data_IF_829278182960
#
_entry.id   IF_829278182960
#
_cell.length_a   1.000
_cell.length_b   1.000
_cell.length_c   1.000
_cell.angle_alpha   90.00
_cell.angle_beta   90.00
_cell.angle_gamma   90.00
#
_symmetry.space_group_name_H-M   'P 1'
#
loop_
_entity.id
_entity.type
_entity.pdbx_description
1 polymer ?
#
# COMPACT_ATOMS: atom_id res chain seq x y z
N UNK A 1 -12.57 13.49 -7.68
CA UNK A 1 -13.74 11.82 -6.99
C UNK A 1 -12.89 12.24 -5.80
N UNK A 2 -14.02 12.13 -4.90
CA UNK A 2 -13.89 11.97 -3.00
C UNK A 2 -14.91 10.42 -2.77
N UNK A 3 -13.56 10.05 -1.81
CA UNK A 3 -14.23 8.49 -1.69
C UNK A 3 -14.94 8.69 -0.15
N UNK A 4 -16.08 7.89 -0.53
CA UNK A 4 -17.23 7.89 0.46
C UNK A 4 -16.54 7.39 2.28
N UNK A 5 -17.15 7.91 3.06
CA UNK A 5 -16.76 7.75 4.33
C UNK A 5 -16.66 6.43 5.05
N UNK A 6 -15.63 5.78 5.51
CA UNK A 6 -15.26 4.71 6.15
C UNK A 6 -16.63 4.53 6.94
N UNK A 7 -17.32 3.90 6.57
CA UNK A 7 -18.70 3.04 7.40
C UNK A 7 -18.51 1.79 7.08
N UNK A 8 -19.44 0.82 8.28
CA UNK A 8 -19.79 -0.26 7.87
C UNK A 8 -19.96 -1.12 7.10
N UNK A 9 -21.15 0.14 6.34
CA UNK A 9 -21.89 -0.48 4.94
C UNK A 9 -21.02 -0.08 3.87
N UNK A 10 -20.13 1.08 3.64
CA UNK A 10 -18.82 1.27 2.84
C UNK A 10 -17.94 0.27 2.87
N UNK A 11 -17.25 -0.51 4.05
CA UNK A 11 -16.70 -1.80 3.74
C UNK A 11 -17.69 -2.94 3.62
N UNK A 12 -18.73 -2.87 3.55
CA UNK A 12 -19.46 -3.89 3.42
C UNK A 12 -19.35 -4.10 1.86
N UNK A 13 -19.89 -2.43 1.19
CA UNK A 13 -19.41 -2.64 -0.09
C UNK A 13 -18.42 -3.05 -0.90
N UNK A 14 -17.64 -2.82 -0.26
CA UNK A 14 -16.11 -2.83 -0.96
C UNK A 14 -15.79 -4.40 -0.99
N UNK A 15 -16.12 -5.02 0.41
CA UNK A 15 -16.00 -6.70 0.02
C UNK A 15 -16.73 -7.10 -0.86
N UNK A 16 -18.38 -6.69 -0.82
CA UNK A 16 -18.85 -7.21 -2.38
C UNK A 16 -18.60 -7.26 -3.31
N UNK A 17 -17.76 -5.53 -3.60
CA UNK A 17 -17.95 -5.78 -4.77
C UNK A 17 -16.14 -5.00 -5.45
N UNK A 18 -15.38 -5.02 -4.41
CA UNK A 18 -14.08 -4.34 -4.69
C UNK A 18 -13.70 -3.41 -4.46
N UNK A 19 -12.50 -2.84 -4.40
CA UNK A 19 -12.29 -1.03 -4.30
C UNK A 19 -11.62 -0.94 -5.81
N UNK A 20 -11.43 0.54 -5.99
CA UNK A 20 -10.98 1.06 -6.95
C UNK A 20 -9.61 0.76 -7.34
N UNK A 21 -9.12 0.19 -8.48
CA UNK A 21 -7.93 0.19 -8.89
C UNK A 21 -7.07 1.58 -8.59
N UNK A 22 -6.06 1.94 -8.07
CA UNK A 22 -5.19 2.73 -8.61
C UNK A 22 -3.76 2.85 -8.59
N UNK A 23 -3.21 3.83 -9.17
CA UNK A 23 -2.15 3.82 -9.80
C UNK A 23 -0.97 4.67 -9.45
N UNK A 24 0.31 4.27 -9.47
CA UNK A 24 1.90 5.55 -8.73
C UNK A 24 2.41 4.90 -9.70
N UNK A 25 3.52 5.75 -10.32
CA UNK A 25 4.87 5.70 -10.88
C UNK A 25 5.92 5.84 -9.81
N UNK A 26 6.75 4.76 -10.37
CA UNK A 26 8.15 4.81 -9.48
C UNK A 26 8.75 5.21 -9.88
N UNK A 27 9.90 5.73 -9.69
CA UNK A 27 11.00 6.58 -10.27
C UNK A 27 12.22 6.97 -9.10
N UNK A 28 13.25 7.17 -9.39
CA UNK A 28 14.38 7.66 -8.57
C UNK A 28 14.10 9.18 -8.09
N UNK A 29 13.15 9.88 -9.23
CA UNK A 29 12.91 11.05 -8.78
C UNK A 29 11.76 11.00 -7.67
N UNK A 30 11.32 9.97 -7.26
CA UNK A 30 9.79 10.25 -6.32
C UNK A 30 10.32 10.58 -4.93
N UNK A 31 9.23 11.58 -4.50
CA UNK A 31 9.57 11.70 -3.17
C UNK A 31 10.43 10.44 -2.13
N UNK A 32 9.34 9.65 -1.79
CA UNK A 32 9.83 8.43 -1.10
C UNK A 32 11.59 7.51 -1.21
N UNK A 33 11.99 8.65 -2.44
CA UNK A 33 13.25 8.12 -3.21
C UNK A 33 14.27 8.48 -1.96
N UNK A 34 13.67 10.15 -1.18
CA UNK A 34 14.43 11.18 -0.51
C UNK A 34 14.66 10.44 0.78
N UNK A 35 13.98 9.46 1.16
CA UNK A 35 13.92 8.88 2.47
C UNK A 35 15.20 8.38 3.37
N UNK A 36 15.64 8.18 2.57
CA UNK A 36 17.10 7.17 2.54
C UNK A 36 18.33 7.89 1.45
N UNK A 37 18.45 9.42 1.60
CA UNK A 37 19.62 10.29 1.41
C UNK A 37 20.79 9.68 1.31
N UNK A 38 20.82 9.39 3.22
CA UNK A 38 22.49 8.85 3.82
C UNK A 38 22.26 6.93 3.59
N UNK A 39 22.74 6.80 2.24
CA UNK A 39 23.07 5.28 1.73
C UNK A 39 23.92 4.21 2.90
N UNK A 40 25.28 5.86 3.60
CA UNK A 40 25.95 4.65 4.68
C UNK A 40 25.41 4.10 6.05
N UNK A 41 24.25 4.63 6.28
CA UNK A 41 23.79 5.02 7.52
C UNK A 41 22.86 3.56 7.47
N UNK A 42 22.37 2.89 6.22
CA UNK A 42 21.33 2.16 6.24
C UNK A 42 21.71 0.41 6.21
N UNK A 43 21.17 -0.18 6.18
CA UNK A 43 21.12 -1.44 6.01
C UNK A 43 20.84 -1.91 4.37
N UNK A 44 21.91 -2.57 3.68
CA UNK A 44 21.87 -2.72 2.58
C UNK A 44 20.14 -2.98 1.55
N UNK A 45 19.55 -3.61 2.42
CA UNK A 45 18.42 -4.47 1.65
C UNK A 45 17.64 -3.32 1.85
N UNK A 46 17.77 -2.14 2.05
CA UNK A 46 16.64 -0.65 1.95
C UNK A 46 17.57 0.25 1.44
N UNK A 47 18.65 0.19 1.10
CA UNK A 47 19.63 1.12 0.24
C UNK A 47 18.69 1.54 -1.03
N UNK A 48 18.49 2.75 -1.52
CA UNK A 48 18.03 3.13 -2.64
C UNK A 48 19.61 4.01 -3.33
N UNK A 49 20.51 3.37 -3.72
CA UNK A 49 21.80 3.31 -4.33
C UNK A 49 22.25 3.43 -5.87
N UNK A 50 21.86 5.01 -6.70
CA UNK A 50 21.90 4.74 -8.01
C UNK A 50 23.81 5.04 -8.66
N UNK A 51 24.55 4.79 -7.57
CA UNK A 51 25.96 4.28 -8.45
C UNK A 51 26.30 2.67 -8.57
N UNK A 52 25.05 1.70 -7.94
CA UNK A 52 25.07 0.59 -8.31
C UNK A 52 24.63 -0.26 -9.22
N UNK A 53 24.35 -0.90 -9.22
CA UNK A 53 24.52 -1.77 -10.70
C UNK A 53 22.63 -2.42 -11.21
N UNK A 54 22.37 -3.11 -11.31
CA UNK A 54 21.26 -3.28 -11.90
C UNK A 54 19.20 -2.97 -10.48
N UNK A 55 20.56 -3.40 -9.32
CA UNK A 55 19.69 -2.96 -8.23
C UNK A 55 19.01 -1.98 -7.87
N UNK A 56 19.88 -0.30 -8.13
CA UNK A 56 19.76 1.18 -8.22
C UNK A 56 18.90 1.15 -9.06
N UNK A 57 18.07 1.84 -8.03
CA UNK A 57 16.92 2.41 -9.02
C UNK A 57 15.20 1.63 -8.43
N UNK A 58 15.44 0.55 -8.11
CA UNK A 58 14.48 -0.18 -7.55
C UNK A 58 13.46 0.12 -6.33
N UNK A 59 12.40 0.03 -6.27
CA UNK A 59 11.67 0.81 -5.26
C UNK A 59 11.92 0.28 -3.63
N UNK A 60 12.03 0.88 -2.74
CA UNK A 60 12.06 1.01 -1.72
C UNK A 60 10.96 0.29 -0.94
N UNK A 61 11.23 -0.33 0.23
CA UNK A 61 10.18 -0.77 1.31
C UNK A 61 9.04 0.18 1.35
N UNK A 62 9.51 1.16 1.69
CA UNK A 62 8.56 2.84 2.20
C UNK A 62 7.63 3.13 1.17
N UNK A 63 7.76 2.62 -0.48
CA UNK A 63 7.10 3.03 -1.71
C UNK A 63 5.81 2.03 -1.36
N UNK A 64 6.60 0.84 -1.37
CA UNK A 64 5.89 -0.54 -1.59
C UNK A 64 4.59 -0.56 -0.59
N UNK A 65 5.13 -0.16 1.29
CA UNK A 65 3.92 0.18 1.60
C UNK A 65 2.90 0.87 1.54
N UNK A 66 3.92 2.14 1.23
CA UNK A 66 2.46 3.16 1.01
C UNK A 66 1.52 3.34 0.21
N UNK A 67 1.85 2.47 -1.09
CA UNK A 67 0.97 1.70 -2.19
C UNK A 67 -0.08 1.49 -1.43
N UNK A 68 -0.18 0.73 -0.32
CA UNK A 68 -1.36 -0.10 0.46
C UNK A 68 -2.08 1.13 1.62
N UNK A 69 -1.67 1.82 1.96
CA UNK A 69 -2.06 3.13 2.35
C UNK A 69 -2.87 4.43 1.75
N UNK A 70 -1.97 4.04 0.62
CA UNK A 70 -2.87 5.15 -0.51
C UNK A 70 -4.09 4.71 -1.31
N UNK A 71 -4.13 2.90 -1.77
CA UNK A 71 -5.09 2.56 -2.21
C UNK A 71 -6.72 2.18 -0.78
N UNK A 72 -6.35 2.11 0.07
CA UNK A 72 -7.37 1.83 1.71
C UNK A 72 -7.55 3.68 1.18
N UNK A 73 -7.33 4.40 1.78
CA UNK A 73 -7.00 5.87 0.92
C UNK A 73 -7.87 6.35 0.23
N UNK A 74 -7.90 5.85 -0.90
CA UNK A 74 -8.61 6.24 -2.33
C UNK A 74 -9.98 5.57 -1.79
N UNK A 75 -9.99 4.50 -1.32
CA UNK A 75 -11.48 3.63 -1.11
C UNK A 75 -12.50 4.53 0.03
N UNK A 76 -11.49 4.57 0.92
CA UNK A 76 -12.66 4.92 2.30
C UNK A 76 -12.28 6.23 2.92
N UNK A 77 -12.76 7.16 2.88
CA UNK A 77 -12.19 8.43 3.90
C UNK A 77 -12.11 7.72 5.45
N UNK A 78 -11.40 7.81 5.46
CA UNK A 78 -10.72 7.38 7.44
C UNK A 78 -10.46 8.20 8.05
N UNK A 79 -11.17 8.94 8.93
CA UNK A 79 -10.64 10.00 10.15
C UNK A 79 -11.39 9.65 11.75
N UNK A 80 -10.70 9.43 12.38
CA UNK A 80 -9.51 9.29 12.56
C UNK A 80 -9.07 7.66 12.32
N UNK A 81 -8.12 6.70 12.03
CA UNK A 81 -7.99 4.92 11.41
C UNK A 81 -6.44 5.04 12.50
N UNK A 82 -6.40 3.89 12.68
CA UNK A 82 -5.37 3.10 13.05
C UNK A 82 -5.08 2.08 12.10
N UNK A 83 -3.85 2.11 12.05
CA UNK A 83 -2.84 0.73 11.29
C UNK A 83 -2.68 0.45 12.56
N UNK A 84 -3.15 -1.17 12.54
CA UNK A 84 -2.35 -2.26 13.66
C UNK A 84 -1.34 -3.32 13.17
N UNK A 85 -1.83 -3.54 12.05
CA UNK A 85 -0.91 -4.80 11.96
C UNK A 85 -0.31 -4.57 10.38
N UNK A 86 1.16 -4.97 9.39
CA UNK A 86 1.34 -4.85 8.18
C UNK A 86 2.03 -6.51 8.24
N UNK A 87 1.80 -7.10 7.30
CA UNK A 87 2.54 -7.90 6.45
C UNK A 87 2.93 -8.26 5.04
N UNK A 88 3.91 -8.33 4.33
CA UNK A 88 4.28 -8.50 3.18
C UNK A 88 5.32 -9.27 2.77
N UNK A 89 5.10 -9.69 1.33
CA UNK A 89 5.64 -10.18 0.22
C UNK A 89 6.20 -9.75 -0.67
N UNK A 90 7.27 -9.77 -0.92
CA UNK A 90 7.40 -9.27 -2.75
C UNK A 90 7.57 -10.48 -3.50
N UNK A 91 7.53 -10.29 -4.59
CA UNK A 91 7.49 -11.18 -5.23
C UNK A 91 8.38 -11.09 -6.82
N UNK A 92 8.61 -9.77 -6.95
CA UNK A 92 9.56 -8.48 -7.81
C UNK A 92 9.77 -7.74 -7.90
N UNK A 93 11.35 -6.92 -8.01
CA UNK A 93 11.86 -5.84 -7.97
C UNK A 93 10.85 -4.97 -8.92
N UNK A 94 10.51 -3.87 -8.36
CA UNK A 94 10.22 -2.67 -9.20
C UNK A 94 10.64 -1.42 -9.60
N UNK A 95 10.87 -1.77 -10.82
CA UNK A 95 11.88 -0.97 -11.96
C UNK A 95 11.69 0.63 -11.79
N UNK A 96 12.87 1.25 -11.89
CA UNK A 96 13.09 3.15 -12.23
C UNK A 96 11.80 3.11 -13.52
N UNK A 97 10.89 3.89 -12.87
CA UNK A 97 9.97 4.26 -14.26
C UNK A 97 8.82 3.13 -14.00
N UNK A 98 8.84 2.15 -13.71
CA UNK A 98 7.71 1.54 -13.54
C UNK A 98 5.92 1.70 -12.92
N UNK A 99 4.90 1.54 -13.39
CA UNK A 99 3.73 2.43 -13.33
C UNK A 99 3.10 1.01 -12.52
N UNK A 100 2.58 1.17 -11.20
CA UNK A 100 2.44 -0.22 -10.12
C UNK A 100 0.92 0.32 -10.18
N UNK A 101 -0.09 -0.22 -10.87
CA UNK A 101 -1.17 -1.32 -10.34
C UNK A 101 -1.62 -1.29 -8.89
N UNK A 102 -2.50 -1.07 -8.23
CA UNK A 102 -2.99 -1.35 -6.89
C UNK A 102 -3.92 -1.59 -6.63
N UNK A 103 -4.15 -2.68 -5.82
CA UNK A 103 -5.98 -3.12 -5.77
C UNK A 103 -6.17 -3.42 -4.40
N UNK A 104 -6.73 -3.01 -3.70
CA UNK A 104 -7.34 -3.84 -2.44
C UNK A 104 -8.97 -4.93 -2.37
N UNK A 105 -8.81 -5.70 -1.74
CA UNK A 105 -9.64 -6.80 -1.53
C UNK A 105 -9.97 -6.61 0.23
N UNK A 106 -11.22 -6.32 0.48
CA UNK A 106 -11.31 -6.32 1.91
C UNK A 106 -11.68 -8.23 2.33
N UNK A 107 -10.64 -8.84 3.20
CA UNK A 107 -11.37 -9.79 3.28
C UNK A 107 -11.88 -9.99 4.69
N UNK A 108 -12.27 -9.74 5.74
CA UNK A 108 -12.94 -9.59 6.63
C UNK A 108 -13.09 -8.42 7.68
N UNK A 109 -13.94 -8.14 7.94
CA UNK A 109 -14.89 -7.16 8.51
C UNK A 109 -15.51 -7.54 10.21
N UNK A 110 -15.24 -7.12 11.33
CA UNK A 110 -15.64 -7.11 12.42
C UNK A 110 -15.61 -5.94 13.45
N UNK A 111 -15.99 -6.57 14.41
CA UNK A 111 -16.15 -5.30 15.61
C UNK A 111 -15.53 -5.58 16.82
N UNK A 112 -14.92 -5.27 17.50
CA UNK A 112 -14.22 -5.52 18.60
C UNK A 112 -14.16 -4.40 19.33
N UNK A 113 -14.28 -4.59 21.18
CA UNK A 113 -14.34 -3.28 21.98
C UNK A 113 -15.83 -1.77 21.07
N UNK A 114 -16.38 -2.30 20.35
CA UNK A 114 -16.81 -1.21 20.07
C UNK A 114 -16.54 -0.55 18.65
N UNK A 115 -15.22 -0.80 18.32
CA UNK A 115 -14.37 -0.35 17.69
C UNK A 115 -14.89 -1.32 15.80
N UNK A 116 -14.42 -0.84 15.04
CA UNK A 116 -14.42 -1.48 13.76
C UNK A 116 -13.31 -1.80 12.48
N UNK A 117 -13.07 -2.89 12.44
CA UNK A 117 -11.83 -3.07 12.19
C UNK A 117 -12.03 -3.75 10.52
N UNK A 118 -11.03 -3.60 9.70
CA UNK A 118 -11.29 -4.75 8.27
C UNK A 118 -9.63 -4.87 8.37
N UNK A 119 -9.88 -6.35 7.65
CA UNK A 119 -8.51 -6.86 7.25
C UNK A 119 -8.21 -6.86 5.49
N UNK A 120 -7.52 -6.48 5.19
CA UNK A 120 -7.92 -6.50 3.76
C UNK A 120 -5.71 -7.07 3.31
N UNK A 121 -6.26 -7.03 2.26
CA UNK A 121 -5.11 -7.68 0.68
C UNK A 121 -4.53 -6.47 -0.20
N UNK A 122 -3.53 -6.20 -0.26
CA UNK A 122 -3.43 -5.21 -1.21
C UNK A 122 -2.97 -6.05 -2.26
N UNK A 123 -3.01 -6.11 -3.54
CA UNK A 123 -2.39 -6.73 -4.53
C UNK A 123 -1.12 -5.53 -5.16
N UNK A 124 -0.41 -5.37 -5.31
CA UNK A 124 0.70 -4.61 -6.58
C UNK A 124 0.76 -5.59 -7.56
N UNK A 125 0.64 -5.00 -8.69
CA UNK A 125 0.50 -5.38 -10.21
C UNK A 125 1.71 -4.24 -11.05
N UNK A 126 2.33 -4.84 -12.04
CA UNK A 126 2.82 -4.13 -13.60
C UNK A 126 1.38 -3.91 -13.96
N UNK A 127 1.88 -2.56 -14.01
CA UNK A 127 0.54 -1.60 -14.71
C UNK A 127 0.58 -2.01 -16.20
N UNK A 128 1.20 -2.72 -16.73
CA UNK A 128 1.26 -2.59 -18.35
C UNK A 128 1.38 -4.61 -18.29
N UNK A 129 2.15 -5.19 -17.71
CA UNK A 129 1.76 -6.48 -18.06
C UNK A 129 1.54 -7.66 -16.89
N UNK A 130 0.69 -6.81 -16.22
CA UNK A 130 -0.12 -7.20 -14.69
C UNK A 130 0.65 -8.32 -14.38
N UNK A 131 2.03 -8.51 -14.32
CA UNK A 131 3.04 -9.07 -13.44
C UNK A 131 2.88 -8.87 -12.13
N UNK A 132 2.69 -9.90 -11.29
CA UNK A 132 2.73 -9.51 -9.60
C UNK A 132 4.10 -8.94 -9.31
N UNK A 133 3.91 -7.98 -8.17
CA UNK A 133 5.01 -7.09 -7.64
C UNK A 133 5.11 -7.50 -6.35
N UNK A 134 4.16 -7.59 -5.62
CA UNK A 134 3.70 -7.73 -3.73
C UNK A 134 2.41 -7.77 -3.74
N UNK A 135 2.42 -8.52 -2.45
CA UNK A 135 1.00 -8.56 -1.42
C UNK A 135 1.20 -8.05 -0.30
N UNK A 136 0.59 -7.03 0.42
CA UNK A 136 0.53 -6.58 1.86
C UNK A 136 -0.98 -7.31 2.11
N UNK A 137 -1.20 -7.77 3.61
CA UNK A 137 -2.12 -7.88 4.42
C UNK A 137 -1.72 -7.18 5.47
N UNK A 138 -3.04 -6.13 5.64
CA UNK A 138 -3.00 -4.91 6.77
C UNK A 138 -3.99 -4.97 7.66
N UNK A 139 -4.39 -4.54 8.70
CA UNK A 139 -5.34 -4.80 9.50
C UNK A 139 -5.26 -3.40 9.94
N UNK A 140 -6.24 -2.89 10.23
CA UNK A 140 -7.23 -1.32 10.27
C UNK A 140 -8.13 -1.29 11.15
N UNK A 141 -8.28 -0.21 12.34
CA UNK A 141 -9.26 0.05 12.72
C UNK A 141 -9.65 1.22 12.09
N UNK A 142 -11.09 1.13 11.24
CA UNK A 142 -11.44 2.30 10.57
C UNK A 142 -12.32 3.44 11.01
N UNK A 143 -12.63 2.37 12.13
CA UNK A 143 -13.95 3.58 13.07
C UNK A 143 -13.77 3.26 14.51
N UNK A 144 -13.30 4.54 15.05
CA UNK A 144 -12.98 4.49 16.41
C UNK A 144 -13.97 4.41 17.74
N UNK A 145 -14.43 4.06 18.46
CA UNK A 145 -15.60 4.01 19.28
C UNK A 145 -15.02 5.65 19.89
N UNK A 146 -16.38 6.24 20.01
CA UNK A 146 -16.38 7.53 20.31
C UNK A 146 -16.83 7.53 21.74
#
# INVERSE_FOLDING_TARGET
>A
YVPPKATPETFTKLKQTGGLETRYRWSRQHPMAAYFADAAAMPALLRFDAAETKSSGWANTSFVLSCGNWVFAANALMNPWVHLETRHQNFAAIEDGAEVAVQMVVEALFEKKGHQFADVRINLFNAISRAPLATIWQRAIYHLRS
#
